data_IF_807351965998
#
_entry.id   IF_807351965998
#
_cell.length_a   1.000
_cell.length_b   1.000
_cell.length_c   1.000
_cell.angle_alpha   90.00
_cell.angle_beta   90.00
_cell.angle_gamma   90.00
#
_symmetry.space_group_name_H-M   'P 1'
#
loop_
_entity.id
_entity.type
_entity.pdbx_description
1 polymer ?
#
# COMPACT_ATOMS: atom_id res chain seq x y z
N UNK A 1 -3.67 15.12 -16.50
CA UNK A 1 -3.25 14.68 -14.94
C UNK A 1 -2.03 14.66 -14.13
N UNK A 2 -1.03 14.13 -14.51
CA UNK A 2 0.09 14.33 -14.10
C UNK A 2 0.91 15.28 -13.54
N UNK A 3 0.64 16.79 -14.55
CA UNK A 3 1.10 17.79 -14.49
C UNK A 3 0.95 18.60 -13.17
N UNK A 4 -0.82 18.12 -13.18
CA UNK A 4 -1.82 18.88 -11.85
C UNK A 4 -0.70 18.03 -10.37
N UNK A 5 -0.94 16.94 -10.65
CA UNK A 5 -0.33 16.22 -9.38
C UNK A 5 0.84 16.84 -9.04
N UNK A 6 1.96 17.04 -9.80
CA UNK A 6 3.33 17.63 -9.96
C UNK A 6 3.34 18.84 -8.93
N UNK A 7 2.03 20.07 -9.59
CA UNK A 7 2.04 21.29 -8.99
C UNK A 7 1.19 21.47 -7.58
N UNK A 8 0.40 20.57 -6.91
CA UNK A 8 0.06 20.41 -6.43
C UNK A 8 0.49 19.46 -5.10
N UNK A 9 1.45 18.75 -5.25
CA UNK A 9 2.04 18.36 -4.48
C UNK A 9 3.14 19.45 -3.75
N UNK A 10 3.76 19.82 -5.01
CA UNK A 10 4.75 20.93 -4.78
C UNK A 10 3.90 21.92 -3.86
N UNK A 11 2.72 22.45 -3.57
CA UNK A 11 2.37 23.45 -3.00
C UNK A 11 1.78 22.45 -1.09
N UNK A 12 1.08 21.30 -1.03
CA UNK A 12 0.65 20.95 -0.23
C UNK A 12 1.73 20.40 0.52
N UNK A 13 2.97 19.76 -0.05
CA UNK A 13 4.05 19.38 1.44
C UNK A 13 4.34 20.47 2.64
N UNK A 14 4.42 21.41 2.13
CA UNK A 14 5.08 22.73 3.24
C UNK A 14 3.78 22.79 3.87
N UNK A 15 2.93 22.74 3.73
CA UNK A 15 1.74 22.84 4.51
C UNK A 15 0.95 22.07 5.34
N UNK A 16 1.08 20.53 4.82
CA UNK A 16 1.05 19.54 5.56
C UNK A 16 1.36 19.19 6.85
N UNK A 17 3.25 19.78 6.20
CA UNK A 17 4.05 19.52 7.28
C UNK A 17 4.01 20.51 8.20
N UNK A 18 3.63 21.48 8.30
CA UNK A 18 3.22 23.18 9.23
C UNK A 18 1.39 22.62 9.57
N UNK A 19 0.76 21.60 9.31
CA UNK A 19 -0.55 21.72 10.09
C UNK A 19 -0.32 20.24 10.76
N UNK A 20 0.73 19.00 10.58
CA UNK A 20 0.94 18.02 11.32
C UNK A 20 -0.04 17.12 10.77
N UNK A 21 -0.30 17.20 9.70
CA UNK A 21 -1.57 16.54 9.01
C UNK A 21 -0.92 14.96 8.30
N UNK A 22 -1.56 14.09 8.50
CA UNK A 22 -1.21 12.88 7.75
C UNK A 22 -2.45 12.91 6.18
N UNK A 23 -1.52 12.84 5.56
CA UNK A 23 -2.68 12.53 4.08
C UNK A 23 -2.06 11.38 3.61
N UNK A 24 -2.96 10.17 3.63
CA UNK A 24 -3.43 9.46 2.69
C UNK A 24 -3.85 9.12 1.39
N UNK A 25 -2.82 8.87 0.42
CA UNK A 25 -3.28 8.79 -1.61
C UNK A 25 -4.02 7.25 -1.40
N UNK A 26 -5.19 6.99 -1.97
CA UNK A 26 -5.38 5.36 -2.72
C UNK A 26 -4.81 5.58 -3.75
N UNK A 27 -4.19 4.70 -4.42
CA UNK A 27 -3.89 4.75 -6.01
C UNK A 27 -4.15 2.90 -6.54
N UNK A 28 -4.42 3.59 -8.09
CA UNK A 28 -4.97 1.76 -8.63
C UNK A 28 -3.46 1.59 -9.56
N UNK A 29 -3.31 -0.11 -9.69
CA UNK A 29 -2.77 -0.36 -10.66
C UNK A 29 -3.07 -0.03 -11.85
N UNK A 30 -2.24 0.12 -12.77
CA UNK A 30 -2.48 0.16 -14.53
C UNK A 30 -1.03 -0.71 -15.15
N UNK A 31 -2.01 -1.28 -16.34
CA UNK A 31 -0.83 -2.26 -16.92
C UNK A 31 0.29 -0.82 -17.99
N UNK A 32 1.50 -0.94 -18.00
CA UNK A 32 2.42 0.18 -18.98
C UNK A 32 2.24 -0.57 -20.70
N UNK A 33 1.53 -0.29 -21.12
CA UNK A 33 1.61 -1.24 -22.94
C UNK A 33 3.23 -0.85 -22.99
N UNK A 34 3.96 -1.92 -23.89
CA UNK A 34 4.83 -1.54 -24.41
C UNK A 34 6.41 -1.85 -23.80
N UNK A 35 6.14 -2.17 -22.32
CA UNK A 35 7.68 -2.64 -21.60
C UNK A 35 7.86 -4.05 -22.18
N UNK A 36 8.77 -4.26 -22.54
CA UNK A 36 9.03 -5.55 -22.85
C UNK A 36 10.90 -5.80 -22.46
N UNK A 37 11.30 -5.03 -21.41
CA UNK A 37 12.56 -4.87 -20.49
C UNK A 37 12.43 -6.21 -19.61
N UNK A 38 13.95 -7.12 -20.03
CA UNK A 38 13.28 -8.09 -18.86
C UNK A 38 13.96 -7.22 -17.96
N UNK A 39 12.84 -7.82 -16.45
CA UNK A 39 12.76 -7.70 -15.29
C UNK A 39 12.44 -6.03 -14.85
N UNK A 40 11.52 -5.18 -15.46
CA UNK A 40 10.88 -4.51 -15.22
C UNK A 40 9.44 -4.85 -14.66
N UNK A 41 9.30 -4.53 -13.98
CA UNK A 41 7.62 -4.70 -13.52
C UNK A 41 6.38 -3.95 -14.51
N UNK A 42 5.77 -4.56 -15.20
CA UNK A 42 5.01 -3.73 -15.75
C UNK A 42 3.63 -2.82 -15.42
N UNK A 43 3.72 -3.05 -14.17
CA UNK A 43 2.76 -2.30 -13.03
C UNK A 43 3.22 -1.16 -13.00
N UNK A 44 1.92 -0.04 -13.13
CA UNK A 44 2.19 1.57 -13.32
C UNK A 44 1.26 1.95 -11.87
N UNK A 45 1.67 3.29 -10.94
CA UNK A 45 0.35 3.90 -10.72
C UNK A 45 -0.20 4.79 -11.22
N UNK A 46 -1.43 5.31 -11.18
CA UNK A 46 -1.67 6.61 -12.06
C UNK A 46 -1.43 7.75 -11.23
N UNK A 47 -1.53 8.48 -12.02
CA UNK A 47 -0.90 10.35 -11.45
C UNK A 47 0.72 10.76 -11.65
N UNK A 48 1.15 9.99 -12.67
CA UNK A 48 2.71 10.55 -12.86
C UNK A 48 3.76 9.51 -11.93
N UNK A 49 4.84 10.81 -11.99
CA UNK A 49 5.78 10.12 -11.13
C UNK A 49 5.61 10.84 -9.32
N UNK A 50 5.15 12.01 -9.41
CA UNK A 50 5.48 13.18 -8.34
C UNK A 50 5.40 12.77 -7.00
N UNK A 51 4.20 11.65 -7.53
CA UNK A 51 3.81 11.03 -6.19
C UNK A 51 4.68 10.01 -5.38
N UNK A 52 5.06 9.41 -6.33
CA UNK A 52 6.49 8.26 -6.04
C UNK A 52 7.23 9.40 -5.11
N UNK A 53 8.31 10.11 -5.60
CA UNK A 53 8.57 11.25 -5.28
C UNK A 53 8.59 11.40 -3.20
N UNK A 54 7.66 12.43 -3.37
CA UNK A 54 6.81 13.48 -2.66
C UNK A 54 6.68 11.97 -0.88
N UNK A 55 6.10 11.00 -1.46
CA UNK A 55 5.28 10.07 -0.32
C UNK A 55 6.73 9.74 0.30
N UNK A 56 6.45 9.83 1.85
CA UNK A 56 7.31 9.35 3.10
C UNK A 56 7.62 7.60 2.82
N UNK A 57 5.64 7.39 2.62
CA UNK A 57 5.76 6.38 2.93
C UNK A 57 4.99 5.73 1.64
N UNK A 58 5.54 3.71 1.07
CA UNK A 58 4.11 3.45 -0.04
C UNK A 58 4.27 2.74 0.46
N UNK A 59 2.80 1.57 0.46
CA UNK A 59 2.50 -0.05 0.52
C UNK A 59 1.95 -0.31 -0.95
N UNK A 60 2.29 -1.39 -0.84
CA UNK A 60 1.83 -1.81 -1.66
C UNK A 60 1.30 -3.01 -1.30
N UNK A 61 -0.53 -3.11 -1.63
CA UNK A 61 -1.44 -3.82 -1.06
C UNK A 61 -1.93 -5.32 -1.79
N UNK A 62 -1.39 -6.44 -1.79
CA UNK A 62 -2.05 -7.31 -2.52
C UNK A 62 -2.59 -8.59 -1.72
N UNK A 63 -3.76 -9.00 -2.45
CA UNK A 63 -4.72 -10.02 -1.65
C UNK A 63 -4.03 -11.44 -2.30
N UNK A 64 -3.92 -12.19 -1.21
CA UNK A 64 -3.34 -13.69 -1.55
C UNK A 64 -4.11 -14.87 -1.25
N UNK A 65 -5.20 -14.95 -0.84
CA UNK A 65 -5.53 -15.86 -0.57
C UNK A 65 -7.13 -15.24 0.09
N UNK A 66 -7.86 -16.29 0.22
CA UNK A 66 -9.11 -16.02 0.64
C UNK A 66 -9.49 -17.01 2.23
N UNK A 67 -10.01 -16.44 3.13
CA UNK A 67 -10.03 -16.97 4.41
C UNK A 67 -11.48 -17.52 4.29
N UNK A 68 -11.66 -18.86 4.84
CA UNK A 68 -13.10 -19.69 4.46
C UNK A 68 -13.31 -20.28 6.03
N UNK A 69 -14.67 -20.37 6.18
CA UNK A 69 -15.44 -21.10 7.50
C UNK A 69 -16.50 -22.03 7.00
N UNK A 70 -15.69 -23.29 6.69
CA UNK A 70 -16.35 -24.60 6.16
C UNK A 70 -16.68 -24.17 3.92
N UNK A 71 -17.38 -23.55 3.87
CA UNK A 71 -17.64 -23.53 2.49
C UNK A 71 -17.93 -21.94 2.30
N UNK A 72 -18.12 -21.31 3.18
CA UNK A 72 -18.37 -19.97 3.52
C UNK A 72 -17.09 -19.16 3.26
N UNK A 73 -16.84 -18.19 2.56
CA UNK A 73 -15.59 -16.84 2.38
C UNK A 73 -15.95 -15.58 3.16
N UNK A 74 -15.00 -15.92 4.30
CA UNK A 74 -15.30 -14.92 5.38
C UNK A 74 -14.39 -13.91 5.24
N UNK A 75 -13.76 -13.29 4.54
CA UNK A 75 -12.84 -12.54 4.67
C UNK A 75 -11.32 -13.15 3.59
N UNK A 76 -10.46 -11.87 3.49
CA UNK A 76 -9.08 -12.42 2.81
C UNK A 76 -8.33 -12.26 3.37
N UNK A 77 -7.04 -12.87 3.04
CA UNK A 77 -5.74 -12.90 3.46
C UNK A 77 -5.09 -11.56 2.58
N UNK A 78 -4.38 -11.04 3.16
CA UNK A 78 -4.18 -9.84 2.72
C UNK A 78 -2.08 -9.76 2.85
N UNK A 79 -1.44 -9.48 1.61
CA UNK A 79 0.04 -9.43 2.24
C UNK A 79 -0.12 -7.25 1.97
N UNK A 80 0.51 -7.23 2.98
CA UNK A 80 1.02 -5.53 2.66
C UNK A 80 2.93 -5.59 2.70
N UNK A 81 2.95 -4.64 1.61
CA UNK A 81 4.48 -4.37 1.80
C UNK A 81 5.21 -3.18 1.72
N UNK A 82 5.75 -2.95 2.31
CA UNK A 82 6.77 -1.09 2.17
C UNK A 82 7.45 -1.34 1.01
N UNK A 83 6.93 -0.83 0.11
CA UNK A 83 7.75 -0.42 -1.03
C UNK A 83 8.63 0.77 -0.93
N UNK A 84 8.44 1.51 -0.33
CA UNK A 84 9.42 2.98 0.56
C UNK A 84 8.73 3.44 1.87
N UNK A 85 10.04 3.60 2.03
CA UNK A 85 9.93 3.52 3.65
C UNK A 85 11.05 5.16 4.25
N UNK A 86 10.47 6.24 3.93
CA UNK A 86 12.25 7.25 4.50
C UNK A 86 12.26 7.52 6.04
N UNK A 87 11.69 6.68 7.15
CA UNK A 87 11.53 6.94 8.39
C UNK A 87 12.64 5.69 8.56
N UNK A 88 12.17 4.52 8.36
CA UNK A 88 12.76 3.70 9.19
C UNK A 88 13.39 2.09 7.78
N UNK A 89 13.66 1.38 8.07
CA UNK A 89 14.34 0.09 6.91
C UNK A 89 13.13 -0.33 6.15
N UNK A 90 13.02 0.16 4.74
CA UNK A 90 12.19 -0.18 3.71
C UNK A 90 11.95 -1.91 3.44
N UNK A 91 10.91 -2.09 2.80
CA UNK A 91 10.91 -3.29 2.12
C UNK A 91 10.69 -4.66 3.22
N UNK A 92 10.29 -4.06 4.02
CA UNK A 92 9.43 -5.01 5.38
C UNK A 92 7.85 -5.37 4.64
N UNK A 93 7.77 -6.73 5.15
CA UNK A 93 6.42 -7.19 4.59
C UNK A 93 5.52 -7.40 6.04
N UNK A 94 3.83 -7.59 5.97
CA UNK A 94 3.32 -7.66 6.96
C UNK A 94 2.44 -8.72 6.15
N UNK A 95 1.82 -9.73 6.55
CA UNK A 95 0.67 -10.90 5.88
C UNK A 95 -0.24 -10.57 7.18
N UNK A 96 -1.80 -10.06 6.38
CA UNK A 96 -3.00 -9.51 7.82
C UNK A 96 -3.88 -10.28 7.11
N UNK A 97 -4.98 -10.56 8.00
CA UNK A 97 -6.59 -10.94 7.95
C UNK A 97 -7.38 -10.26 7.82
N UNK A 98 -8.13 -9.91 6.49
CA UNK A 98 -9.10 -8.33 6.06
C UNK A 98 -10.68 -9.41 6.67
N UNK A 99 -11.61 -9.45 7.51
CA UNK A 99 -12.60 -10.12 7.38
C UNK A 99 -13.84 -9.27 7.17
N UNK A 100 -14.73 -9.91 6.14
CA UNK A 100 -16.00 -9.10 5.90
C UNK A 100 -16.54 -8.45 7.31
N UNK A 101 -16.86 -6.86 7.14
CA UNK A 101 -17.76 -6.26 7.60
C UNK A 101 -17.39 -5.86 9.36
N UNK A 102 -15.87 -6.41 9.48
CA UNK A 102 -15.42 -6.42 10.86
C UNK A 102 -13.77 -5.72 10.25
N UNK A 103 -12.93 -5.80 9.71
CA UNK A 103 -11.96 -5.14 9.21
C UNK A 103 -10.90 -6.01 9.56
N UNK A 104 -9.53 -5.19 9.67
CA UNK A 104 -8.70 -6.06 10.06
C UNK A 104 -8.49 -6.94 11.46
N UNK A 105 -8.41 -7.98 11.77
CA UNK A 105 -8.64 -8.98 12.53
C UNK A 105 -7.16 -8.34 13.24
N UNK A 106 -7.34 -8.09 14.48
CA UNK A 106 -6.17 -7.51 15.57
C UNK A 106 -5.81 -8.95 16.48
N UNK A 107 -7.04 -9.32 16.77
CA UNK A 107 -6.79 -10.66 18.05
C UNK A 107 -6.08 -11.52 17.15
N UNK A 108 -5.91 -11.79 15.86
CA UNK A 108 -5.65 -12.73 14.99
C UNK A 108 -3.91 -12.30 14.68
N UNK A 109 -3.36 -11.12 14.81
CA UNK A 109 -2.36 -10.73 14.31
C UNK A 109 -1.19 -10.78 16.11
N UNK A 110 -2.34 -10.41 16.89
CA UNK A 110 -1.94 -10.37 18.31
C UNK A 110 -1.04 -11.88 18.42
N UNK A 111 -2.10 -12.75 18.61
CA UNK A 111 -2.03 -14.62 18.52
C UNK A 111 -0.59 -14.75 17.16
N UNK A 112 -0.10 -14.24 16.19
CA UNK A 112 0.06 -15.19 15.69
C UNK A 112 1.76 -14.22 15.79
N UNK A 113 1.85 -12.87 16.40
CA UNK A 113 2.90 -12.23 17.03
C UNK A 113 3.64 -12.92 18.02
N UNK A 114 2.32 -13.56 19.00
CA UNK A 114 3.20 -13.94 20.03
C UNK A 114 3.26 -15.35 19.71
N UNK A 115 2.83 -16.55 18.97
CA UNK A 115 3.50 -17.44 18.48
C UNK A 115 5.14 -17.73 17.68
N UNK A 116 5.27 -16.67 16.96
CA UNK A 116 6.30 -16.47 16.61
C UNK A 116 7.57 -15.62 17.36
N UNK A 117 7.25 -15.31 18.60
CA UNK A 117 8.43 -14.50 19.72
C UNK A 117 8.93 -15.80 20.37
#
# INVERSE_FOLDING_TARGET
QARLMSQALRKLTGNIKRSNTLVVFINQLRMKIGVMMPGQSPEVTTGGNALKFYASVRLDIRRIGAIKKGDEIIGNQTKIKVVKNKLAPPFKQVITEILYGEGISREGELIDMGVEA
#
